data_IF_523610947553
#
_entry.id   IF_523610947553
#
_cell.length_a   1.000
_cell.length_b   1.000
_cell.length_c   1.000
_cell.angle_alpha   90.00
_cell.angle_beta   90.00
_cell.angle_gamma   90.00
#
_symmetry.space_group_name_H-M   'P 1'
#
loop_
_entity.id
_entity.type
_entity.pdbx_description
1 polymer ?
#
# COMPACT_ATOMS: atom_id res chain seq x y z
N UNK A 1 18.27 2.03 -12.34
CA UNK A 1 18.37 3.51 -11.68
C UNK A 1 16.95 3.06 -11.26
N UNK A 2 17.47 3.03 -9.88
CA UNK A 2 16.13 3.56 -8.41
C UNK A 2 15.90 4.45 -8.32
N UNK A 3 14.73 4.74 -7.78
CA UNK A 3 14.22 6.27 -7.53
C UNK A 3 15.11 7.03 -6.41
N UNK A 4 15.41 8.08 -6.35
CA UNK A 4 15.79 8.59 -5.39
C UNK A 4 14.52 9.48 -4.37
N UNK A 5 14.57 9.17 -3.04
CA UNK A 5 13.77 9.50 -2.01
C UNK A 5 13.76 11.33 -2.02
N UNK A 6 12.48 12.10 -1.81
CA UNK A 6 11.99 13.67 -1.70
C UNK A 6 12.71 14.28 -2.94
N UNK A 7 12.58 13.41 -4.13
CA UNK A 7 12.87 14.12 -5.88
C UNK A 7 11.68 13.67 -6.54
N UNK A 8 11.31 15.30 -7.29
CA UNK A 8 10.13 15.06 -7.92
C UNK A 8 10.19 14.78 -8.89
N UNK A 9 9.55 13.31 -9.49
CA UNK A 9 9.01 12.90 -10.48
C UNK A 9 8.06 13.72 -11.59
N UNK A 10 8.33 13.56 -12.45
CA UNK A 10 7.40 14.47 -14.11
C UNK A 10 7.21 12.89 -15.30
N UNK A 11 6.06 12.71 -15.37
CA UNK A 11 5.53 11.98 -16.12
C UNK A 11 4.97 12.96 -17.63
N UNK A 12 5.31 12.38 -18.46
CA UNK A 12 5.08 13.27 -20.37
C UNK A 12 4.62 12.23 -20.67
N UNK A 13 3.28 12.60 -21.94
CA UNK A 13 2.78 11.72 -22.55
C UNK A 13 2.60 12.69 -23.71
N UNK A 14 3.35 12.15 -24.67
CA UNK A 14 3.32 12.75 -25.69
C UNK A 14 3.04 11.85 -27.41
N UNK A 15 2.63 12.99 -28.34
CA UNK A 15 2.52 12.50 -29.62
C UNK A 15 1.00 11.28 -29.71
N UNK A 16 0.10 11.85 -29.18
CA UNK A 16 -1.47 11.34 -28.64
C UNK A 16 -2.15 12.14 -29.52
N UNK A 17 -3.47 12.03 -29.69
CA UNK A 17 -4.66 12.66 -30.17
C UNK A 17 -5.94 12.48 -29.23
N UNK A 18 -5.87 12.86 -28.18
CA UNK A 18 -7.33 12.78 -27.55
C UNK A 18 -8.01 14.03 -27.38
N UNK A 19 -9.59 14.00 -28.30
CA UNK A 19 -10.35 15.15 -28.22
C UNK A 19 -9.61 16.71 -28.39
N UNK A 20 -8.57 16.59 -29.70
CA UNK A 20 -8.23 17.58 -30.07
C UNK A 20 -6.48 17.94 -28.72
N UNK A 21 -6.36 17.49 -28.18
CA UNK A 21 -5.56 17.18 -27.21
C UNK A 21 -3.93 16.30 -26.93
N UNK A 22 -2.99 17.27 -27.76
CA UNK A 22 -1.77 15.92 -27.47
C UNK A 22 -0.77 15.89 -26.85
N UNK A 23 -1.08 16.64 -25.59
CA UNK A 23 0.51 15.71 -24.79
C UNK A 23 -0.50 15.66 -23.36
N UNK A 24 -0.50 15.00 -21.89
CA UNK A 24 -0.19 15.34 -20.89
C UNK A 24 0.87 15.26 -20.32
N UNK A 25 0.87 15.11 -19.03
CA UNK A 25 1.55 15.82 -18.05
C UNK A 25 1.23 15.52 -16.77
N UNK A 26 1.76 15.02 -15.57
CA UNK A 26 1.92 14.46 -14.55
C UNK A 26 3.09 15.05 -13.52
N UNK A 27 2.98 15.55 -12.20
CA UNK A 27 4.26 15.15 -11.55
C UNK A 27 3.95 14.93 -10.29
N UNK A 28 4.62 14.35 -9.29
CA UNK A 28 4.47 13.52 -7.80
C UNK A 28 5.73 13.90 -7.38
N UNK A 29 5.92 14.18 -6.20
CA UNK A 29 7.34 13.98 -5.68
C UNK A 29 7.07 12.88 -4.53
N UNK A 30 8.46 11.56 -4.64
CA UNK A 30 8.18 10.65 -3.70
C UNK A 30 8.52 11.09 -2.44
N UNK A 31 7.78 10.51 -1.23
CA UNK A 31 8.44 10.92 -0.17
C UNK A 31 9.47 10.75 0.49
N UNK A 32 9.68 11.34 1.31
CA UNK A 32 11.54 11.70 2.12
C UNK A 32 11.15 10.69 2.94
N UNK A 33 12.15 9.50 2.86
CA UNK A 33 12.66 8.26 4.16
C UNK A 33 13.76 8.79 4.98
N UNK A 34 13.96 8.88 6.10
CA UNK A 34 14.74 9.42 7.09
C UNK A 34 16.18 8.32 6.75
N UNK A 35 17.60 8.70 6.80
CA UNK A 35 18.63 7.59 7.12
C UNK A 35 18.03 6.58 7.94
N UNK A 36 19.08 5.07 7.66
CA UNK A 36 18.53 4.14 8.33
C UNK A 36 16.61 3.66 7.79
N UNK A 37 16.08 3.95 7.08
CA UNK A 37 14.75 4.00 6.76
C UNK A 37 13.95 1.95 6.90
N UNK A 38 15.33 1.40 6.53
CA UNK A 38 14.31 -0.09 6.46
C UNK A 38 14.03 -0.46 7.57
N UNK A 39 15.48 -0.55 8.46
CA UNK A 39 14.77 -0.44 10.04
C UNK A 39 14.05 0.45 11.18
N UNK A 40 14.35 1.44 10.97
CA UNK A 40 13.99 2.40 11.48
C UNK A 40 12.10 2.45 10.96
N UNK A 41 11.41 2.12 10.23
CA UNK A 41 10.51 2.13 10.10
C UNK A 41 9.43 0.72 9.80
N UNK A 42 10.28 -0.15 9.42
CA UNK A 42 10.04 -1.79 9.66
C UNK A 42 10.59 -2.53 10.19
N UNK A 43 11.44 -2.65 11.13
CA UNK A 43 12.38 -3.93 11.42
C UNK A 43 12.03 -5.13 11.03
N UNK A 44 11.17 -5.33 11.56
CA UNK A 44 10.75 -7.07 11.12
C UNK A 44 9.24 -7.33 11.18
N UNK A 45 9.23 -8.44 10.45
CA UNK A 45 7.10 -8.84 10.59
C UNK A 45 7.36 -10.59 10.70
N UNK A 46 6.06 -10.92 11.44
CA UNK A 46 5.87 -12.55 12.03
C UNK A 46 4.44 -12.93 11.03
N UNK A 47 4.00 -14.10 10.93
CA UNK A 47 3.08 -14.51 10.18
C UNK A 47 1.71 -15.22 10.98
N UNK A 48 1.06 -15.08 11.59
CA UNK A 48 0.27 -15.68 12.52
C UNK A 48 -1.11 -16.44 12.08
N UNK A 49 -1.45 -17.37 12.63
CA UNK A 49 -2.98 -17.73 12.30
C UNK A 49 -3.84 -17.16 13.28
N UNK A 50 -5.14 -16.59 12.65
CA UNK A 50 -5.88 -16.04 13.21
C UNK A 50 -7.30 -17.03 13.29
N UNK A 51 -7.26 -17.69 14.17
CA UNK A 51 -8.03 -18.25 14.27
C UNK A 51 -10.30 -18.03 14.31
N UNK A 52 -10.51 -17.18 14.98
CA UNK A 52 -11.64 -16.48 14.81
C UNK A 52 -12.18 -15.90 13.65
N UNK A 53 -11.16 -15.87 12.34
CA UNK A 53 -11.14 -14.83 11.17
C UNK A 53 -10.85 -16.06 9.86
N UNK A 54 -10.61 -16.98 10.30
CA UNK A 54 -10.22 -18.27 9.63
C UNK A 54 -9.25 -17.79 8.79
N UNK A 55 -8.02 -17.37 9.19
CA UNK A 55 -7.04 -16.57 7.84
C UNK A 55 -5.86 -16.47 8.78
N UNK A 56 -5.19 -15.41 7.82
CA UNK A 56 -3.64 -15.63 8.49
C UNK A 56 -3.34 -13.64 8.45
N UNK A 57 -2.68 -13.73 9.59
CA UNK A 57 -2.34 -12.25 9.87
C UNK A 57 -0.97 -11.86 9.75
N UNK A 58 -0.44 -10.91 8.87
CA UNK A 58 1.04 -10.49 8.48
C UNK A 58 1.26 -9.12 9.58
N UNK A 59 1.81 -9.46 10.67
CA UNK A 59 2.21 -8.76 12.06
C UNK A 59 3.30 -7.84 11.56
N UNK A 60 3.28 -6.80 11.58
CA UNK A 60 4.55 -5.40 11.66
C UNK A 60 5.19 -5.18 12.61
N UNK A 61 6.92 -5.04 13.24
CA UNK A 61 7.04 -4.23 14.31
C UNK A 61 7.82 -3.19 13.38
N UNK A 62 7.12 -2.06 13.52
CA UNK A 62 7.76 -0.99 13.12
C UNK A 62 7.91 0.05 14.14
N UNK A 63 8.09 0.94 13.72
CA UNK A 63 8.76 2.23 14.49
C UNK A 63 8.28 3.73 13.60
N UNK A 64 7.52 4.55 13.90
CA UNK A 64 7.21 5.73 12.77
C UNK A 64 8.37 6.94 13.62
N UNK A 65 8.92 7.85 13.31
CA UNK A 65 9.33 8.97 13.46
C UNK A 65 8.70 9.87 13.63
N UNK A 66 8.69 10.56 14.82
CA UNK A 66 7.67 11.35 15.75
C UNK A 66 7.53 12.75 14.94
N UNK A 67 8.17 12.65 13.84
CA UNK A 67 8.06 14.73 13.59
C UNK A 67 7.78 14.49 11.85
N UNK A 68 7.15 13.37 11.23
CA UNK A 68 6.95 13.17 9.69
C UNK A 68 5.38 12.58 9.58
N UNK A 69 4.36 13.78 9.33
CA UNK A 69 3.12 12.93 8.94
C UNK A 69 3.01 12.44 7.61
N UNK A 70 3.12 10.83 7.98
CA UNK A 70 3.12 9.48 6.76
C UNK A 70 1.62 9.38 6.15
N UNK A 71 1.79 8.91 5.02
CA UNK A 71 0.85 8.02 4.41
C UNK A 71 1.13 7.04 3.96
N UNK A 72 0.70 5.29 4.16
CA UNK A 72 1.23 4.45 3.93
C UNK A 72 -0.14 3.18 2.87
N UNK A 73 0.34 3.14 1.91
CA UNK A 73 0.11 1.33 1.28
C UNK A 73 0.89 0.15 1.28
N UNK A 74 0.12 -0.95 2.41
CA UNK A 74 0.80 -2.06 2.44
C UNK A 74 0.22 -2.81 1.65
N UNK A 75 1.35 -3.84 0.87
CA UNK A 75 1.09 -4.77 0.52
C UNK A 75 2.10 -5.39 0.67
N UNK A 76 1.22 -6.63 0.39
CA UNK A 76 1.97 -8.11 0.69
C UNK A 76 2.40 -9.19 -0.71
N UNK A 77 3.22 -9.48 -0.68
CA UNK A 77 4.19 -10.50 -1.83
C UNK A 77 3.94 -12.34 -1.09
N UNK A 78 3.80 -12.93 -1.60
CA UNK A 78 4.06 -14.75 -1.21
C UNK A 78 4.84 -14.86 -2.29
N UNK A 79 6.09 -15.35 -2.37
CA UNK A 79 7.01 -15.99 -2.89
C UNK A 79 7.43 -15.24 -4.20
N UNK A 80 7.41 -13.74 -3.83
CA UNK A 80 7.77 -12.50 -4.96
C UNK A 80 6.72 -12.23 -5.73
N UNK A 81 5.85 -12.93 -5.58
CA UNK A 81 4.09 -12.49 -6.35
C UNK A 81 3.56 -11.68 -5.54
N UNK A 82 2.77 -11.05 -6.05
CA UNK A 82 1.97 -10.08 -5.40
C UNK A 82 0.54 -10.43 -5.14
N UNK A 83 0.26 -10.54 -4.02
CA UNK A 83 -0.96 -10.83 -3.68
C UNK A 83 -1.85 -9.99 -3.30
N UNK A 84 -1.53 -9.05 -3.12
CA UNK A 84 -2.70 -7.49 -2.83
C UNK A 84 -2.40 -6.67 -4.09
N UNK A 85 -2.87 -7.57 -5.18
CA UNK A 85 -2.59 -7.16 -6.37
C UNK A 85 -4.08 -6.33 -7.17
N UNK A 86 -5.40 -6.04 -6.10
CA UNK A 86 -6.48 -4.83 -6.34
C UNK A 86 -6.65 -4.35 -5.49
N UNK A 87 -6.97 -3.27 -5.72
CA UNK A 87 -7.13 -1.85 -4.94
C UNK A 87 -8.28 -2.61 -3.61
N UNK A 88 -9.70 -3.45 -3.74
CA UNK A 88 -10.05 -3.82 -2.96
C UNK A 88 -8.73 -4.55 -1.66
N UNK A 89 -7.99 -5.35 -1.85
CA UNK A 89 -6.32 -5.96 -1.64
C UNK A 89 -5.43 -4.91 -0.75
N UNK A 90 -6.13 -3.60 -0.96
CA UNK A 90 -4.90 -2.58 -0.38
C UNK A 90 -5.27 -2.47 1.09
N UNK A 91 -4.44 -2.08 1.60
CA UNK A 91 -4.48 -1.48 3.29
C UNK A 91 -3.90 -0.04 3.34
N UNK A 92 -4.83 1.16 3.30
CA UNK A 92 -4.07 2.07 3.16
C UNK A 92 -3.98 2.60 4.63
N UNK A 93 -3.50 3.21 5.30
CA UNK A 93 -3.30 3.90 6.65
C UNK A 93 -2.90 5.18 6.61
N UNK A 94 -3.67 6.25 7.59
CA UNK A 94 -3.02 7.49 7.34
C UNK A 94 -2.32 7.44 9.10
N UNK A 95 -1.40 7.68 9.18
CA UNK A 95 -0.40 7.67 10.13
C UNK A 95 -0.71 8.25 11.40
N UNK A 96 -1.79 8.75 11.84
CA UNK A 96 -2.56 8.98 13.45
C UNK A 96 -2.25 7.63 13.97
N UNK A 97 -2.47 6.63 13.54
CA UNK A 97 -2.43 5.30 14.09
C UNK A 97 -0.85 5.02 14.72
N UNK A 98 0.35 5.33 14.17
CA UNK A 98 1.54 5.01 14.78
C UNK A 98 1.89 5.77 15.58
N UNK A 99 1.61 7.30 15.08
CA UNK A 99 2.54 8.68 15.88
C UNK A 99 3.91 7.95 17.05
N UNK A 100 4.94 8.00 15.96
CA UNK A 100 5.71 7.60 16.88
C UNK A 100 5.84 6.36 18.07
N UNK A 101 4.59 5.87 18.28
CA UNK A 101 5.05 4.69 19.16
C UNK A 101 5.55 3.47 18.20
N UNK A 102 6.13 1.81 18.90
CA UNK A 102 6.64 1.24 18.59
C UNK A 102 5.11 -0.07 18.59
N UNK A 103 4.93 -0.51 17.60
CA UNK A 103 3.53 -1.08 16.88
C UNK A 103 3.73 -2.75 17.91
N UNK A 104 4.58 -2.79 18.15
CA UNK A 104 4.95 -4.56 19.00
C UNK A 104 4.04 -5.65 18.32
N UNK A 105 4.29 -5.62 16.71
CA UNK A 105 3.17 -6.83 16.19
C UNK A 105 2.10 -6.61 15.94
N UNK A 106 1.70 -5.54 15.59
CA UNK A 106 0.67 -5.22 15.03
C UNK A 106 -0.06 -5.63 13.94
N UNK A 107 -1.07 -5.74 14.03
CA UNK A 107 -1.64 -6.77 12.58
C UNK A 107 -1.88 -5.37 11.20
N UNK A 108 -1.00 -5.41 10.45
CA UNK A 108 -0.48 -4.75 9.14
C UNK A 108 -1.72 -5.31 8.31
N UNK A 109 -1.84 -6.63 7.75
CA UNK A 109 -2.57 -6.82 6.78
C UNK A 109 -3.09 -8.54 7.02
N UNK A 110 -4.23 -8.25 6.84
CA UNK A 110 -5.50 -9.82 6.71
C UNK A 110 -5.18 -11.09 4.98
N UNK A 111 -4.61 -12.12 5.20
CA UNK A 111 -4.88 -12.96 4.35
C UNK A 111 -6.03 -13.61 4.54
N UNK A 112 -7.04 -13.70 4.13
CA UNK A 112 -8.47 -14.40 4.07
C UNK A 112 -8.51 -15.64 3.71
N UNK A 113 -7.60 -16.18 2.23
CA UNK A 113 -7.25 -17.45 2.31
C UNK A 113 -6.91 -18.20 2.97
N UNK A 114 -7.23 -18.44 3.85
CA UNK A 114 -6.01 -19.81 4.86
C UNK A 114 -5.72 -20.77 3.95
N UNK A 115 -5.85 -21.43 3.08
CA UNK A 115 -5.13 -22.35 2.03
C UNK A 115 -3.92 -21.78 1.30
N UNK A 116 -3.56 -20.32 1.29
CA UNK A 116 -2.85 -19.62 0.60
C UNK A 116 -1.28 -19.87 0.94
N UNK A 117 -1.00 -19.92 2.42
CA UNK A 117 0.36 -20.31 3.21
C UNK A 117 0.20 -21.45 3.19
N UNK A 118 1.91 -21.95 2.81
CA UNK A 118 2.60 -23.48 3.08
C UNK A 118 3.61 -23.14 3.97
N UNK A 119 3.99 -24.01 4.32
CA UNK A 119 5.72 -24.32 4.95
C UNK A 119 6.50 -23.87 3.85
N UNK A 120 7.24 -23.08 4.18
CA UNK A 120 8.90 -22.51 3.40
C UNK A 120 7.96 -21.44 2.38
N UNK A 121 6.85 -21.52 2.42
CA UNK A 121 6.69 -19.46 1.48
C UNK A 121 7.52 -18.30 2.46
N UNK A 122 7.86 -17.47 1.09
CA UNK A 122 8.64 -16.55 1.45
C UNK A 122 6.87 -14.88 1.63
N UNK A 123 6.47 -14.40 3.00
CA UNK A 123 5.57 -13.78 2.71
C UNK A 123 6.63 -12.14 3.11
N UNK A 124 6.34 -11.16 1.82
CA UNK A 124 6.91 -10.13 2.32
C UNK A 124 5.91 -9.22 2.45
N UNK A 125 6.12 -8.28 3.71
CA UNK A 125 5.36 -6.95 3.79
C UNK A 125 6.25 -5.42 3.04
N UNK A 126 5.39 -4.86 2.23
CA UNK A 126 5.80 -4.36 1.64
C UNK A 126 5.24 -2.38 2.19
N UNK A 127 6.22 -1.46 2.99
CA UNK A 127 5.24 -0.58 3.50
C UNK A 127 5.45 0.39 2.43
N UNK A 128 4.55 0.86 1.57
CA UNK A 128 4.55 1.99 0.72
C UNK A 128 4.55 3.48 1.19
N UNK A 129 5.89 4.43 1.54
CA UNK A 129 5.61 5.66 2.38
C UNK A 129 5.21 6.10 0.39
N UNK A 130 3.83 6.45 0.63
CA UNK A 130 2.74 7.40 -0.88
C UNK A 130 2.93 9.04 -0.17
N UNK A 131 2.35 10.17 -1.11
CA UNK A 131 1.81 10.96 -1.19
C UNK A 131 0.76 11.03 -0.03
N UNK A 132 -0.10 12.00 0.45
CA UNK A 132 -1.16 12.38 0.78
C UNK A 132 -2.24 12.35 -0.13
N UNK A 133 -2.38 12.81 -1.31
CA UNK A 133 -2.77 13.63 -2.61
C UNK A 133 -3.02 11.60 -3.16
N UNK A 134 -2.18 10.86 -3.49
CA UNK A 134 -1.91 9.73 -3.67
C UNK A 134 -2.60 8.54 -3.06
N UNK A 135 -2.85 9.08 -1.26
CA UNK A 135 -3.87 8.70 -0.71
C UNK A 135 -5.06 8.67 -0.82
N UNK A 136 -5.64 9.73 -1.02
CA UNK A 136 -6.59 10.17 -1.18
C UNK A 136 -7.10 9.74 -2.56
N UNK A 137 -6.41 10.10 -3.82
CA UNK A 137 -7.30 9.27 -4.78
C UNK A 137 -7.87 7.63 -4.64
N UNK A 138 -6.61 7.04 -4.00
CA UNK A 138 -6.61 5.46 -3.89
C UNK A 138 -8.23 5.46 -3.38
N UNK A 139 -8.47 6.02 -1.91
CA UNK A 139 -9.36 6.02 -1.43
C UNK A 139 -11.03 6.19 -2.23
N UNK A 140 -10.54 7.47 -2.96
CA UNK A 140 -11.61 7.70 -4.19
C UNK A 140 -12.07 6.63 -5.06
N UNK A 141 -10.89 5.86 -5.61
CA UNK A 141 -10.84 4.91 -6.77
C UNK A 141 -11.68 4.09 -5.76
N UNK A 142 -11.28 3.35 -4.69
CA UNK A 142 -11.59 2.45 -3.95
C UNK A 142 -13.54 2.64 -3.97
N UNK A 143 -13.67 3.79 -3.36
CA UNK A 143 -15.18 4.09 -3.39
C UNK A 143 -15.76 3.92 -4.21
N UNK A 144 -14.96 4.44 -5.27
CA UNK A 144 -15.84 4.48 -7.04
C UNK A 144 -16.01 3.39 -7.62
N UNK A 145 -15.19 2.52 -6.85
CA UNK A 145 -15.43 1.09 -7.13
C UNK A 145 -16.56 -0.11 -6.39
N UNK A 146 -16.72 0.87 -5.27
CA UNK A 146 -17.24 0.05 -4.28
C UNK A 146 -18.84 -0.32 -4.78
N UNK A 147 -19.70 -1.12 -4.76
CA UNK A 147 -21.55 -1.02 -4.22
C UNK A 147 -21.87 -0.11 -3.61
N UNK A 148 -22.40 1.01 -4.19
CA UNK A 148 -23.61 2.06 -3.60
C UNK A 148 -24.86 1.49 -2.85
N UNK A 149 -24.81 1.30 -1.66
CA UNK A 149 -26.24 1.59 -1.08
C UNK A 149 -26.64 3.39 -0.04
N UNK A 150 -27.71 3.30 -0.52
CA UNK A 150 -28.45 2.60 -1.50
C UNK A 150 -28.75 2.68 -2.37
N UNK A 151 -29.16 1.82 -3.44
CA UNK A 151 -28.93 1.25 -4.96
C UNK A 151 -29.29 2.66 -6.34
N UNK A 152 -29.95 3.19 -6.11
CA UNK A 152 -29.92 4.97 -6.53
C UNK A 152 -29.25 6.15 -5.90
N UNK A 153 -28.10 5.46 -5.45
CA UNK A 153 -27.17 6.59 -5.07
C UNK A 153 -27.17 7.76 -6.42
N UNK A 154 -26.80 8.99 -6.37
CA UNK A 154 -25.96 9.43 -7.73
C UNK A 154 -24.41 8.72 -7.98
N UNK A 155 -23.78 8.84 -8.80
CA UNK A 155 -22.80 8.12 -9.33
C UNK A 155 -21.67 9.03 -8.15
N UNK A 156 -20.86 8.36 -7.79
CA UNK A 156 -19.79 8.73 -7.21
C UNK A 156 -19.27 9.92 -7.83
N UNK A 157 -18.56 10.81 -7.31
CA UNK A 157 -17.39 11.81 -7.98
C UNK A 157 -16.07 11.05 -8.80
N UNK A 158 -15.42 11.43 -9.85
CA UNK A 158 -14.47 11.10 -9.87
C UNK A 158 -13.20 11.25 -9.14
N UNK A 159 -12.36 10.39 -8.69
CA UNK A 159 -11.06 10.47 -8.15
C UNK A 159 -10.17 11.53 -8.35
N UNK A 160 -9.83 12.59 -7.81
CA UNK A 160 -8.87 13.39 -8.08
C UNK A 160 -7.79 12.79 -8.62
N UNK A 161 -7.49 13.84 -9.84
CA UNK A 161 -6.03 12.99 -10.64
C UNK A 161 -4.96 13.89 -10.72
N UNK A 162 -4.10 13.55 -10.46
CA UNK A 162 -2.46 14.73 -10.92
C UNK A 162 -1.98 14.77 -12.46
N UNK A 163 -3.08 14.18 -13.14
CA UNK A 163 -2.93 14.42 -14.46
C UNK A 163 -3.68 16.10 -15.15
N UNK A 164 -3.18 16.52 -15.97
CA UNK A 164 -3.79 17.58 -16.42
C UNK A 164 -4.62 17.24 -17.69
N UNK A 165 -5.43 18.13 -18.40
CA UNK A 165 -6.22 18.17 -19.61
C UNK A 165 -7.90 17.23 -19.45
N UNK A 166 -7.69 17.16 -18.55
CA UNK A 166 -8.87 16.53 -17.76
C UNK A 166 -9.03 14.74 -17.79
N UNK A 167 -7.68 14.42 -18.27
CA UNK A 167 -7.39 13.02 -18.01
C UNK A 167 -7.87 12.05 -16.88
N UNK A 168 -7.47 11.18 -16.85
CA UNK A 168 -8.30 9.94 -15.98
C UNK A 168 -6.78 9.33 -15.20
N UNK A 169 -6.82 8.80 -14.37
CA UNK A 169 -5.90 8.28 -13.62
C UNK A 169 -5.05 8.90 -12.84
N UNK A 170 -3.62 8.81 -11.98
CA UNK A 170 -2.47 9.02 -11.12
C UNK A 170 -1.57 8.47 -11.34
N UNK A 171 -0.26 9.46 -11.68
CA UNK A 171 0.86 8.84 -11.48
C UNK A 171 1.69 9.52 -10.06
N UNK A 172 2.19 8.24 -9.78
CA UNK A 172 2.56 8.29 -8.39
C UNK A 172 4.51 7.66 -8.10
N UNK A 173 5.04 8.19 -7.70
CA UNK A 173 6.28 8.10 -6.51
C UNK A 173 6.31 7.45 -5.50
N UNK A 174 6.58 6.65 -5.53
CA UNK A 174 6.75 6.18 -3.77
C UNK A 174 7.70 5.23 -3.30
N UNK A 175 8.64 5.37 -1.65
CA UNK A 175 9.65 4.49 -1.64
C UNK A 175 9.08 3.07 -1.12
N UNK A 176 9.74 2.57 -0.88
CA UNK A 176 8.93 0.86 -0.43
C UNK A 176 9.95 0.34 0.76
N UNK A 177 9.56 0.21 1.84
CA UNK A 177 10.18 -0.49 3.36
C UNK A 177 9.67 -1.88 2.87
N UNK A 178 10.45 -2.87 3.46
CA UNK A 178 10.61 -4.02 3.21
C UNK A 178 11.09 -4.66 4.33
N UNK A 179 10.46 -6.10 4.93
CA UNK A 179 10.30 -6.61 5.13
C UNK A 179 10.06 -8.29 4.81
N UNK A 180 10.56 -9.57 5.38
CA UNK A 180 9.95 -10.90 4.53
C UNK A 180 10.12 -11.49 5.62
N UNK A 181 9.28 -12.72 5.66
CA UNK A 181 9.12 -13.82 6.90
C UNK A 181 8.61 -15.12 6.25
N UNK A 182 9.66 -16.04 6.52
CA UNK A 182 9.37 -17.70 5.55
C UNK A 182 8.87 -18.27 6.60
N UNK A 183 7.51 -18.99 6.30
CA UNK A 183 7.00 -19.51 7.03
C UNK A 183 6.99 -21.04 7.35
N UNK A 184 7.26 -21.31 8.71
CA UNK A 184 7.37 -22.60 9.14
C UNK A 184 6.47 -23.35 9.77
N UNK A 185 6.94 -24.96 9.97
CA UNK A 185 5.71 -25.93 10.55
C UNK A 185 5.24 -25.11 12.04
N UNK A 186 6.06 -24.46 12.73
CA UNK A 186 5.37 -24.35 13.71
C UNK A 186 4.46 -23.02 13.73
N UNK A 187 4.53 -22.18 12.33
CA UNK A 187 3.43 -21.19 12.15
C UNK A 187 1.85 -22.09 12.12
N UNK A 188 1.86 -23.37 11.57
CA UNK A 188 0.53 -24.12 11.67
C UNK A 188 0.39 -24.87 12.73
N UNK A 189 0.96 -24.97 13.73
CA UNK A 189 0.33 -25.37 14.64
C UNK A 189 -0.42 -25.00 15.80
N UNK A 190 -1.85 -25.77 15.68
CA UNK A 190 -3.02 -25.65 16.09
C UNK A 190 -4.12 -24.95 14.82
N UNK A 191 -3.70 -24.91 13.58
CA UNK A 191 -4.80 -24.95 12.44
C UNK A 191 -5.64 -25.81 12.86
N UNK A 192 -7.06 -25.62 12.67
CA UNK A 192 -7.90 -26.99 12.80
C UNK A 192 -7.73 -27.97 11.74
#
# INVERSE_FOLDING_TARGET
VFGKSGTTYTLHIEDVNIGGVTSFQAQTQMPTLLEGYQTNYLDSINVSYNRNWDGWVVNGYAKEPQNMRNYYMFRVKINDILYSDSLSNLVLVDDKFFNGNNTEGAAFYFISEKDTLKVGDKVTLELCAITQDYYQYLNEALKASSPQFPLFSPPPANPITNLNNGALGYFSAYAIIRASYTMKEEDFEGQP
#
